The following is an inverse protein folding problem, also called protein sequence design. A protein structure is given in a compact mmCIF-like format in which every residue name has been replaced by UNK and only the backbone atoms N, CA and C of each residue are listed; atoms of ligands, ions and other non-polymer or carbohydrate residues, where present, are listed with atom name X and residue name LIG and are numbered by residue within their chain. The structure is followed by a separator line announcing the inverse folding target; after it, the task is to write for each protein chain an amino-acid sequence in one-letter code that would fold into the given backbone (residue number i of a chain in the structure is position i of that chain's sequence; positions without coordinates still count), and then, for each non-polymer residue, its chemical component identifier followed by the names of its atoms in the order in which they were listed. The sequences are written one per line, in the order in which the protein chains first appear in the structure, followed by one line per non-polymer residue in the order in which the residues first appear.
data_IF_466369039960
#
_entry.id   IF_466369039960
#
_cell.length_a   1.000
_cell.length_b   1.000
_cell.length_c   1.000
_cell.angle_alpha   90.00
_cell.angle_beta   90.00
_cell.angle_gamma   90.00
#
_symmetry.space_group_name_H-M   'P 1'
#
loop_
_entity.id
_entity.type
_entity.pdbx_description
1 polymer ?
#
# COMPACT_ATOMS: atom_id res chain seq x y z
N UNK A 1 -69.27 -15.79 -49.85
CA UNK A 1 -69.08 -16.02 -48.99
C UNK A 1 -69.16 -14.94 -47.57
N UNK A 2 -70.04 -14.57 -46.77
CA UNK A 2 -69.66 -13.96 -46.39
C UNK A 2 -68.33 -13.82 -44.88
N UNK A 3 -67.57 -13.52 -44.88
CA UNK A 3 -66.54 -13.19 -43.74
C UNK A 3 -67.15 -12.95 -42.18
N UNK A 4 -67.75 -14.14 -41.94
CA UNK A 4 -68.30 -13.44 -40.30
C UNK A 4 -67.08 -13.34 -38.90
N UNK A 5 -66.73 -12.57 -38.79
CA UNK A 5 -65.57 -12.32 -37.50
C UNK A 5 -66.08 -12.32 -36.39
N UNK A 6 -65.86 -13.23 -35.37
CA UNK A 6 -66.56 -13.44 -34.17
C UNK A 6 -66.63 -11.98 -33.28
N UNK A 7 -68.09 -12.38 -32.97
CA UNK A 7 -68.17 -10.87 -32.29
C UNK A 7 -66.92 -10.53 -30.85
N UNK A 8 -66.81 -9.23 -30.83
CA UNK A 8 -66.14 -8.76 -30.12
C UNK A 8 -66.78 -9.43 -28.45
N UNK A 9 -65.90 -9.09 -27.39
CA UNK A 9 -66.18 -9.83 -26.21
C UNK A 9 -67.41 -8.63 -25.23
N UNK A 10 -67.09 -7.76 -26.44
CA UNK A 10 -68.14 -6.09 -25.44
C UNK A 10 -69.50 -5.48 -26.66
N UNK A 11 -69.40 -6.54 -27.21
CA UNK A 11 -70.90 -6.38 -28.04
C UNK A 11 -71.92 -6.43 -27.30
N UNK A 12 -71.91 -7.02 -26.40
CA UNK A 12 -73.51 -6.48 -25.29
C UNK A 12 -73.61 -5.36 -24.88
N UNK A 13 -72.47 -4.36 -24.88
CA UNK A 13 -73.26 -2.74 -24.47
C UNK A 13 -73.51 -2.18 -25.92
N UNK A 14 -73.90 -2.93 -26.54
CA UNK A 14 -74.51 -2.02 -28.11
C UNK A 14 -75.76 -3.25 -28.64
N UNK A 15 -76.13 -3.90 -27.69
CA UNK A 15 -77.20 -4.87 -28.54
C UNK A 15 -78.65 -4.01 -28.47
N UNK A 16 -78.78 -2.76 -27.35
CA UNK A 16 -79.73 -1.94 -27.67
C UNK A 16 -79.86 -0.89 -28.28
N UNK A 17 -78.65 -0.54 -29.13
CA UNK A 17 -78.67 1.10 -29.65
C UNK A 17 -79.33 0.60 -31.32
N UNK A 18 -79.69 1.74 -31.31
CA UNK A 18 -79.90 1.92 -33.18
C UNK A 18 -79.38 1.60 -33.98
N UNK A 19 -79.50 1.36 -35.44
CA UNK A 19 -78.64 1.52 -36.28
C UNK A 19 -78.07 2.73 -36.75
N UNK A 20 -78.67 3.86 -36.59
CA UNK A 20 -77.74 5.44 -36.57
C UNK A 20 -77.33 5.76 -35.42
N UNK A 21 -77.59 5.33 -34.53
CA UNK A 21 -76.39 5.94 -32.76
C UNK A 21 -75.28 5.04 -32.85
N UNK A 22 -75.72 3.65 -34.20
CA UNK A 22 -74.51 2.61 -33.72
C UNK A 22 -73.19 3.55 -34.64
N UNK A 23 -73.79 3.88 -35.92
CA UNK A 23 -72.84 4.94 -37.16
C UNK A 23 -72.64 5.94 -36.65
N UNK A 24 -73.12 6.79 -35.63
CA UNK A 24 -72.41 7.65 -35.00
C UNK A 24 -71.35 7.48 -34.12
N UNK A 25 -71.67 6.53 -33.13
CA UNK A 25 -70.32 5.90 -32.40
C UNK A 25 -69.26 5.30 -33.17
N UNK A 26 -69.60 4.71 -34.26
CA UNK A 26 -68.67 3.96 -34.98
C UNK A 26 -67.68 5.76 -36.20
N UNK A 27 -68.24 6.77 -36.05
CA UNK A 27 -67.95 7.97 -37.09
C UNK A 27 -67.13 8.17 -35.84
N UNK A 28 -67.89 8.82 -34.61
CA UNK A 28 -66.59 9.06 -33.19
C UNK A 28 -64.82 8.24 -33.04
N UNK A 29 -65.53 6.92 -33.37
CA UNK A 29 -64.49 6.09 -33.05
C UNK A 29 -63.42 6.08 -34.24
N UNK A 30 -64.20 6.25 -34.86
CA UNK A 30 -62.76 6.46 -36.49
C UNK A 30 -62.46 7.92 -36.41
N UNK A 31 -63.03 8.48 -35.87
CA UNK A 31 -62.70 10.15 -36.01
C UNK A 31 -60.92 10.18 -34.34
N UNK A 32 -61.21 9.63 -33.98
CA UNK A 32 -60.33 9.38 -32.51
C UNK A 32 -59.66 8.44 -33.29
N UNK A 33 -59.52 6.99 -33.82
CA UNK A 33 -58.34 6.50 -34.76
C UNK A 33 -57.74 7.11 -35.40
N UNK A 34 -57.99 8.14 -36.13
CA UNK A 34 -57.61 9.16 -37.18
C UNK A 34 -56.87 10.23 -36.18
N UNK A 35 -57.16 10.63 -35.31
CA UNK A 35 -55.92 11.08 -34.23
C UNK A 35 -54.94 10.52 -34.03
N UNK A 36 -54.89 9.20 -34.04
CA UNK A 36 -53.71 8.16 -32.97
C UNK A 36 -53.10 7.42 -34.59
N UNK A 37 -52.61 8.59 -36.26
CA UNK A 37 -52.90 8.27 -37.55
C UNK A 37 -51.39 7.91 -37.74
N UNK A 38 -50.55 7.42 -36.43
CA UNK A 38 -48.81 7.30 -37.19
C UNK A 38 -48.58 6.42 -35.66
N UNK A 39 -49.44 4.94 -35.31
CA UNK A 39 -48.96 3.83 -34.24
C UNK A 39 -47.90 3.51 -34.53
N UNK A 40 -46.68 3.17 -33.85
CA UNK A 40 -45.49 3.28 -34.23
C UNK A 40 -45.26 1.67 -33.60
N UNK A 41 -45.70 0.64 -35.33
CA UNK A 41 -46.04 -0.92 -34.99
C UNK A 41 -44.28 -1.20 -34.25
N UNK A 42 -43.69 -0.95 -34.77
CA UNK A 42 -41.61 -1.11 -34.36
C UNK A 42 -41.44 -0.85 -32.95
N UNK A 43 -42.39 0.36 -32.05
CA UNK A 43 -42.36 0.75 -30.77
C UNK A 43 -42.18 -0.67 -29.69
N UNK A 44 -42.97 -1.30 -29.91
CA UNK A 44 -42.87 -2.64 -28.91
C UNK A 44 -41.73 -3.40 -29.35
N UNK A 45 -40.92 -3.94 -30.58
CA UNK A 45 -39.80 -4.25 -30.72
C UNK A 45 -38.58 -3.49 -30.47
N UNK A 46 -38.43 -1.97 -30.50
CA UNK A 46 -37.27 -1.27 -29.97
C UNK A 46 -37.47 -1.51 -28.43
N UNK A 47 -38.70 -1.16 -27.80
CA UNK A 47 -38.84 -1.20 -26.59
C UNK A 47 -38.55 -3.29 -25.68
N UNK A 48 -38.51 -3.76 -26.40
CA UNK A 48 -38.10 -5.45 -26.00
C UNK A 48 -36.61 -5.15 -25.99
N UNK A 49 -35.82 -4.54 -27.17
CA UNK A 49 -34.62 -4.61 -27.48
C UNK A 49 -33.67 -3.78 -26.41
N UNK A 50 -34.36 -2.16 -26.10
CA UNK A 50 -34.01 -1.41 -25.44
C UNK A 50 -33.76 -1.78 -23.93
N UNK A 51 -35.11 -2.59 -23.17
CA UNK A 51 -34.96 -2.91 -21.89
C UNK A 51 -34.46 -4.29 -21.95
N UNK A 52 -33.89 -4.81 -22.81
CA UNK A 52 -32.73 -6.43 -22.96
C UNK A 52 -31.80 -5.74 -22.40
N UNK A 53 -31.24 -4.37 -23.08
CA UNK A 53 -29.44 -3.55 -23.10
C UNK A 53 -29.77 -3.27 -21.39
N UNK A 54 -31.03 -2.47 -20.91
CA UNK A 54 -30.71 -1.78 -19.73
C UNK A 54 -31.18 -3.21 -19.03
N UNK A 55 -31.38 -4.26 -18.51
CA UNK A 55 -31.21 -5.18 -17.80
C UNK A 55 -30.03 -5.63 -17.75
N UNK A 56 -28.94 -5.89 -18.80
CA UNK A 56 -27.68 -5.87 -19.13
C UNK A 56 -27.10 -5.07 -18.06
N UNK A 57 -27.03 -3.49 -18.67
CA UNK A 57 -26.22 -2.65 -18.12
C UNK A 57 -26.47 -2.58 -16.68
N UNK A 58 -28.06 -3.12 -16.27
CA UNK A 58 -28.25 -2.65 -14.76
C UNK A 58 -27.47 -3.87 -13.88
N UNK A 59 -27.36 -5.15 -14.63
CA UNK A 59 -26.30 -6.33 -13.68
C UNK A 59 -25.34 -5.81 -13.54
N UNK A 60 -24.79 -5.38 -14.55
CA UNK A 60 -22.79 -4.85 -14.59
C UNK A 60 -22.97 -3.89 -13.76
N UNK A 61 -23.84 -2.78 -13.57
CA UNK A 61 -23.81 -1.98 -12.70
C UNK A 61 -23.63 -2.40 -11.00
N UNK A 62 -25.01 -3.24 -11.04
CA UNK A 62 -24.83 -3.82 -9.31
C UNK A 62 -23.88 -4.43 -9.20
N UNK A 63 -23.23 -5.16 -10.21
CA UNK A 63 -21.76 -6.21 -9.99
C UNK A 63 -20.70 -5.08 -9.98
N UNK A 64 -20.65 -4.50 -10.09
CA UNK A 64 -19.17 -3.17 -9.62
C UNK A 64 -19.18 -2.58 -9.09
N UNK A 65 -20.55 -2.41 -8.34
CA UNK A 65 -21.42 -1.87 -7.09
C UNK A 65 -20.55 -2.62 -5.81
N UNK A 66 -20.95 -3.90 -6.48
CA UNK A 66 -20.69 -5.20 -5.28
C UNK A 66 -19.31 -5.19 -5.08
N UNK A 67 -18.26 -5.27 -6.50
CA UNK A 67 -17.07 -5.22 -6.49
C UNK A 67 -16.28 -4.28 -5.88
N UNK A 68 -16.81 -2.89 -6.26
CA UNK A 68 -16.25 -1.82 -5.62
C UNK A 68 -16.20 -2.13 -4.21
N UNK A 69 -17.29 -2.19 -3.34
CA UNK A 69 -17.15 -2.30 -1.79
C UNK A 69 -16.61 -3.50 -1.29
N UNK A 70 -16.23 -4.60 -2.22
CA UNK A 70 -15.48 -5.51 -2.18
C UNK A 70 -13.88 -5.23 -1.48
N UNK A 71 -13.26 -4.01 -2.88
CA UNK A 71 -12.05 -3.59 -2.78
C UNK A 71 -11.94 -3.09 -1.66
N UNK A 72 -12.97 -1.47 -1.27
CA UNK A 72 -13.08 -1.18 -0.37
C UNK A 72 -13.18 -1.84 1.51
N UNK A 73 -13.68 -2.81 1.39
CA UNK A 73 -13.47 -3.78 2.44
C UNK A 73 -12.05 -4.44 2.75
N UNK A 74 -11.36 -4.40 1.46
CA UNK A 74 -10.16 -5.42 0.92
C UNK A 74 -9.46 -4.50 2.12
N UNK A 75 -9.35 -3.20 1.47
CA UNK A 75 -8.25 -2.26 1.34
C UNK A 75 -8.31 -1.67 2.95
N UNK A 76 -9.42 -1.69 3.59
CA UNK A 76 -9.62 -1.73 4.96
C UNK A 76 -8.42 -2.53 5.63
N UNK A 77 -9.23 -3.74 5.42
CA UNK A 77 -8.19 -5.10 6.23
C UNK A 77 -6.90 -4.92 5.63
N UNK A 78 -6.53 -4.46 4.78
CA UNK A 78 -4.81 -4.07 4.15
C UNK A 78 -3.99 -3.28 5.20
N UNK A 79 -4.60 -2.06 5.34
CA UNK A 79 -4.87 -1.22 5.97
C UNK A 79 -4.18 -1.24 7.53
N UNK A 80 -4.85 -1.78 8.28
CA UNK A 80 -5.18 -2.13 9.85
C UNK A 80 -3.70 -3.48 9.61
N UNK A 81 -3.76 -4.57 8.79
CA UNK A 81 -2.54 -5.44 8.67
C UNK A 81 -1.30 -5.04 8.60
N UNK A 82 -1.34 -3.37 7.95
CA UNK A 82 -0.12 -2.67 7.19
C UNK A 82 0.91 -1.81 8.84
N UNK A 83 -0.80 -1.29 9.81
CA UNK A 83 -0.63 -0.49 10.99
C UNK A 83 0.27 -1.76 11.62
N UNK A 84 -0.17 -2.69 12.08
CA UNK A 84 -0.23 -3.88 13.13
C UNK A 84 1.57 -4.43 12.46
N UNK A 85 1.61 -4.64 11.37
CA UNK A 85 3.10 -4.95 10.75
C UNK A 85 4.27 -3.26 11.36
N UNK A 86 3.99 -2.37 11.07
CA UNK A 86 4.55 -1.42 11.03
C UNK A 86 4.68 -1.47 12.61
N UNK A 87 4.01 -1.19 13.56
CA UNK A 87 3.83 -1.05 14.74
C UNK A 87 4.86 -2.48 15.95
N UNK A 88 4.50 -3.71 15.29
CA UNK A 88 5.35 -5.12 15.76
C UNK A 88 7.14 -4.94 15.11
N UNK A 89 6.80 -4.73 13.83
CA UNK A 89 8.72 -4.47 13.50
C UNK A 89 8.94 -3.21 14.32
N UNK A 90 8.43 -2.31 14.39
CA UNK A 90 9.24 -1.15 14.96
C UNK A 90 9.62 -1.34 16.62
N UNK A 91 8.91 -1.96 17.42
CA UNK A 91 8.79 -2.32 18.79
C UNK A 91 10.00 -3.54 18.34
N UNK A 92 10.31 -4.47 17.69
CA UNK A 92 11.25 -5.24 17.59
C UNK A 92 12.43 -4.29 17.27
N UNK A 93 12.50 -3.29 16.56
CA UNK A 93 13.84 -2.53 16.51
C UNK A 93 14.36 -2.00 16.89
N UNK A 94 13.26 -0.75 17.80
CA UNK A 94 13.51 -0.32 19.25
C UNK A 94 13.83 -0.79 20.00
N UNK A 95 13.78 -1.96 20.46
CA UNK A 95 14.32 -2.95 21.45
C UNK A 95 15.47 -3.29 20.93
N UNK A 96 15.87 -3.81 19.75
CA UNK A 96 17.63 -4.32 19.32
C UNK A 96 18.13 -3.12 19.07
N UNK A 97 17.96 -1.57 18.63
CA UNK A 97 18.71 -0.42 18.38
C UNK A 97 18.79 -0.47 20.12
N UNK A 98 18.80 -0.83 21.13
CA UNK A 98 19.48 -0.02 22.73
C UNK A 98 20.06 -1.55 22.67
N UNK A 99 20.08 -2.45 22.24
CA UNK A 99 20.77 -3.85 22.51
C UNK A 99 21.90 -3.42 21.92
N UNK A 100 22.22 -3.08 20.54
CA UNK A 100 23.44 -2.87 19.88
C UNK A 100 24.00 -1.40 19.92
N UNK A 101 23.16 0.00 20.47
CA UNK A 101 23.79 0.81 20.68
C UNK A 101 24.42 0.89 22.33
N UNK A 102 24.03 0.16 22.87
CA UNK A 102 24.77 -0.35 24.09
C UNK A 102 25.98 -0.94 24.21
N UNK A 103 26.13 -1.74 23.03
CA UNK A 103 27.08 -2.71 22.79
C UNK A 103 28.06 -2.02 22.19
N UNK A 104 27.73 -0.93 21.06
CA UNK A 104 28.94 -0.53 20.33
C UNK A 104 29.57 1.29 21.39
N UNK A 105 28.18 1.54 22.38
CA UNK A 105 29.10 2.73 23.10
C UNK A 105 28.86 2.74 24.46
N UNK A 106 29.49 1.94 24.99
CA UNK A 106 29.47 1.42 26.57
C UNK A 106 28.94 2.88 27.34
N UNK A 107 27.87 2.76 27.93
CA UNK A 107 27.41 3.84 28.67
C UNK A 107 26.43 4.85 27.89
N UNK A 108 26.53 4.86 26.51
CA UNK A 108 24.91 5.25 26.34
C UNK A 108 24.30 4.74 25.95
N UNK A 109 23.13 5.64 25.56
CA UNK A 109 21.49 5.29 25.50
C UNK A 109 20.68 5.69 23.99
N UNK A 110 20.28 5.08 22.80
CA UNK A 110 19.59 5.20 22.44
C UNK A 110 18.19 5.20 22.17
N UNK A 111 17.02 5.64 21.82
CA UNK A 111 15.94 4.99 21.63
C UNK A 111 15.21 5.77 20.38
N UNK A 112 14.80 4.80 19.52
CA UNK A 112 14.04 5.51 18.05
C UNK A 112 13.18 5.62 18.56
N UNK A 113 12.27 6.97 18.03
CA UNK A 113 10.52 7.68 18.25
C UNK A 113 9.88 7.63 16.82
N UNK A 114 9.35 6.96 17.03
CA UNK A 114 7.74 7.67 15.38
C UNK A 114 7.55 8.64 15.41
N UNK A 115 7.99 9.26 14.30
CA UNK A 115 7.15 10.53 13.93
C UNK A 115 5.93 10.82 12.98
N UNK A 116 4.78 11.18 13.77
CA UNK A 116 3.78 11.42 13.12
C UNK A 116 3.98 12.66 12.84
N UNK A 117 3.49 12.72 11.50
CA UNK A 117 2.93 14.19 10.87
C UNK A 117 1.50 14.83 11.22
N UNK A 118 1.35 15.59 11.28
CA UNK A 118 0.18 16.31 11.57
C UNK A 118 0.27 16.72 9.76
N UNK A 119 -0.99 15.49 9.33
CA UNK A 119 -1.00 15.99 7.77
C UNK A 119 -2.11 17.17 7.75
N UNK A 120 -1.96 18.45 7.81
CA UNK A 120 -2.76 19.57 7.85
C UNK A 120 -3.08 19.82 6.39
N UNK A 121 -4.49 19.40 6.20
CA UNK A 121 -5.23 20.26 4.97
C UNK A 121 -4.91 19.78 3.40
N UNK A 122 -6.09 19.51 3.15
CA UNK A 122 -5.82 19.18 2.24
C UNK A 122 -7.00 18.46 0.82
N UNK A 123 -7.39 17.62 1.60
CA UNK A 123 -8.39 16.95 1.11
C UNK A 123 -9.68 16.35 2.10
N UNK A 124 -11.00 16.98 1.93
CA UNK A 124 -12.30 16.69 2.82
C UNK A 124 -12.44 15.66 3.71
N UNK A 125 -12.25 16.35 5.23
CA UNK A 125 -12.51 15.68 6.59
C UNK A 125 -13.43 14.43 6.01
N UNK A 126 -12.13 13.28 6.09
CA UNK A 126 -12.57 11.68 6.57
C UNK A 126 -12.25 11.84 8.12
N UNK A 127 -13.24 11.61 9.08
CA UNK A 127 -12.66 11.30 10.47
C UNK A 127 -12.05 10.24 10.76
N UNK A 128 -11.57 9.25 9.44
CA UNK A 128 -11.03 8.03 9.70
C UNK A 128 -9.92 8.37 8.74
N UNK A 129 -8.93 9.01 8.72
CA UNK A 129 -7.75 8.97 8.44
C UNK A 129 -7.10 8.12 9.40
N UNK A 130 -6.75 6.86 8.32
CA UNK A 130 -6.16 5.92 8.92
C UNK A 130 -4.61 6.47 9.76
N UNK A 131 -4.02 5.75 11.09
CA UNK A 131 -2.83 6.04 11.30
C UNK A 131 -1.90 5.69 10.76
N UNK A 132 -1.82 5.64 9.61
CA UNK A 132 -0.77 4.44 8.52
C UNK A 132 -0.17 5.83 7.81
N UNK A 133 -0.86 6.55 7.58
CA UNK A 133 -1.21 7.72 6.38
C UNK A 133 -0.38 8.83 7.37
N UNK A 134 -0.73 9.17 8.62
CA UNK A 134 0.04 9.85 9.32
C UNK A 134 1.75 9.35 9.84
N UNK A 135 2.77 8.66 9.40
CA UNK A 135 3.48 8.32 9.80
C UNK A 135 4.52 9.01 8.83
N UNK A 136 5.24 10.05 9.20
CA UNK A 136 5.88 11.25 8.42
C UNK A 136 7.45 10.69 8.52
N UNK A 137 7.94 9.96 9.15
CA UNK A 137 9.06 9.03 9.74
C UNK A 137 9.45 8.83 11.39
N UNK A 138 10.74 8.63 11.06
CA UNK A 138 11.67 8.19 12.11
C UNK A 138 12.49 9.11 13.00
N UNK A 139 12.69 9.21 14.17
CA UNK A 139 13.56 10.27 14.64
C UNK A 139 14.36 10.01 15.90
N UNK A 140 15.51 9.72 15.76
CA UNK A 140 16.42 9.04 16.82
C UNK A 140 16.60 9.75 17.79
N UNK A 141 16.77 9.58 18.81
CA UNK A 141 17.27 10.19 20.14
C UNK A 141 18.61 9.47 21.00
N UNK A 142 19.73 9.92 21.01
CA UNK A 142 20.55 9.14 21.40
C UNK A 142 21.40 10.33 22.84
N UNK A 143 22.07 9.35 23.35
CA UNK A 143 23.04 10.05 24.43
C UNK A 143 24.02 9.15 24.52
N UNK A 144 25.11 9.91 24.07
CA UNK A 144 26.64 9.38 24.52
C UNK A 144 27.27 9.25 25.98
N UNK A 145 28.08 8.37 26.21
CA UNK A 145 29.18 8.42 27.66
C UNK A 145 29.63 9.39 28.21
N UNK A 146 28.62 10.22 29.40
CA UNK A 146 29.47 11.61 29.59
C UNK A 146 28.38 12.52 29.61
N UNK A 147 27.38 12.55 28.61
CA UNK A 147 26.50 13.39 28.09
C UNK A 147 24.99 13.19 29.03
N UNK A 148 24.37 13.46 29.38
CA UNK A 148 23.05 13.29 30.69
C UNK A 148 21.97 13.56 29.53
N UNK A 149 22.11 14.82 28.66
CA UNK A 149 21.43 15.83 27.76
C UNK A 149 21.19 14.55 26.38
N UNK A 150 19.60 14.49 26.01
CA UNK A 150 19.14 13.43 25.07
C UNK A 150 19.41 14.29 23.49
N UNK A 151 20.29 13.82 23.17
CA UNK A 151 20.28 15.02 21.70
C UNK A 151 19.61 14.34 20.24
N UNK A 152 19.10 14.91 19.18
CA UNK A 152 18.90 14.21 18.19
C UNK A 152 20.10 14.00 17.19
N UNK A 153 19.85 13.46 16.36
CA UNK A 153 20.81 12.88 15.76
C UNK A 153 21.36 13.92 14.65
N UNK A 154 20.61 15.07 14.40
CA UNK A 154 21.09 15.96 13.18
C UNK A 154 22.56 17.29 14.17
N UNK A 155 22.31 16.85 15.55
CA UNK A 155 23.48 18.05 16.39
C UNK A 155 24.59 16.59 16.58
N UNK A 156 24.31 15.74 16.23
CA UNK A 156 26.25 15.08 16.39
C UNK A 156 27.27 15.43 15.45
N UNK A 157 28.30 14.83 15.91
CA UNK A 157 29.38 15.06 15.14
C UNK A 157 29.59 13.99 13.96
N UNK A 158 30.36 14.00 12.88
CA UNK A 158 30.25 13.14 11.86
C UNK A 158 30.07 11.67 12.09
N UNK A 159 31.22 11.54 12.82
CA UNK A 159 31.60 10.10 13.71
C UNK A 159 30.38 9.33 14.72
N UNK A 160 29.99 10.59 15.07
CA UNK A 160 29.05 9.89 15.68
C UNK A 160 27.57 9.64 15.32
N UNK A 161 27.80 10.52 13.88
CA UNK A 161 26.48 10.11 12.69
C UNK A 161 26.44 8.60 12.62
N UNK A 162 27.63 8.73 12.21
CA UNK A 162 28.23 6.80 11.67
C UNK A 162 28.05 6.04 12.52
N UNK A 163 28.46 6.13 13.72
CA UNK A 163 28.39 4.82 14.85
C UNK A 163 26.61 4.45 15.21
N UNK A 164 25.71 5.54 15.13
CA UNK A 164 24.36 5.81 15.10
C UNK A 164 23.52 5.27 13.95
N UNK A 165 24.22 5.22 12.69
CA UNK A 165 23.68 4.63 11.43
C UNK A 165 23.64 3.19 11.71
N UNK A 166 25.34 3.34 12.15
CA UNK A 166 25.73 1.71 11.98
C UNK A 166 24.95 0.87 13.02
N UNK A 167 24.85 1.30 14.07
CA UNK A 167 23.66 0.60 14.62
C UNK A 167 22.39 0.43 14.86
N UNK A 168 21.86 1.03 13.76
CA UNK A 168 20.07 1.29 13.65
C UNK A 168 20.12 0.40 12.04
N UNK A 169 21.22 0.34 11.05
CA UNK A 169 21.50 -1.17 10.21
C UNK A 169 21.59 -2.21 10.83
N UNK A 170 22.55 -2.50 12.11
CA UNK A 170 22.18 -4.07 13.09
C UNK A 170 21.04 -3.97 13.56
N UNK A 171 20.34 -2.94 13.73
CA UNK A 171 19.28 -3.63 14.92
C UNK A 171 18.43 -4.13 13.79
N UNK A 172 18.36 -3.69 12.38
CA UNK A 172 17.34 -3.82 11.59
C UNK A 172 17.96 -5.40 11.12
N UNK A 173 19.18 -5.68 10.66
CA UNK A 173 19.81 -6.78 10.40
C UNK A 173 19.40 -7.96 11.71
N UNK A 174 19.21 -7.40 13.00
CA UNK A 174 18.84 -8.59 13.87
C UNK A 174 17.52 -9.15 13.96
N UNK A 175 16.67 -7.83 13.24
CA UNK A 175 14.64 -8.30 13.06
C UNK A 175 14.98 -9.25 12.33
N UNK A 176 15.24 -8.37 10.96
CA UNK A 176 15.28 -8.90 9.48
C UNK A 176 16.52 -8.89 8.89
N UNK A 177 16.93 -10.37 8.51
CA UNK A 177 17.97 -10.78 8.19
C UNK A 177 18.65 -10.75 6.74
N UNK A 178 18.85 -9.69 5.74
CA UNK A 178 19.04 -9.78 4.60
C UNK A 178 19.86 -11.08 3.91
N UNK A 179 19.85 -11.33 3.12
CA UNK A 179 20.97 -12.29 2.39
C UNK A 179 22.55 -11.91 2.43
N UNK A 180 23.02 -10.51 1.33
CA UNK A 180 24.22 -9.89 1.69
C UNK A 180 23.99 -8.41 2.29
N UNK A 181 25.15 -8.38 2.99
CA UNK A 181 25.27 -7.05 3.03
C UNK A 181 27.00 -6.34 2.38
N UNK A 182 27.15 -5.49 2.06
CA UNK A 182 28.18 -4.51 1.33
C UNK A 182 28.37 -3.34 2.30
N UNK A 183 29.95 -3.15 2.77
CA UNK A 183 30.05 -1.96 3.59
C UNK A 183 31.30 -1.25 3.10
N UNK A 184 31.04 -0.26 2.71
CA UNK A 184 32.51 0.41 1.79
C UNK A 184 32.91 1.20 2.19
N UNK A 185 34.14 1.59 3.13
CA UNK A 185 34.75 2.48 3.38
C UNK A 185 34.10 2.86 4.92
N UNK A 186 33.45 2.30 5.70
CA UNK A 186 32.37 2.35 6.78
C UNK A 186 33.14 2.83 8.32
N UNK A 187 34.59 1.89 7.90
CA UNK A 187 35.48 2.04 9.05
C UNK A 187 36.43 3.51 8.69
N UNK A 188 36.46 4.21 7.60
CA UNK A 188 37.46 5.40 7.43
C UNK A 188 36.94 6.25 8.51
N UNK A 189 35.63 6.38 8.95
CA UNK A 189 34.74 7.73 9.59
C UNK A 189 34.99 7.06 10.65
N UNK A 190 34.98 6.47 11.49
CA UNK A 190 34.79 5.60 12.87
C UNK A 190 36.36 5.51 13.71
N UNK A 191 36.42 6.06 14.85
CA UNK A 191 37.64 5.58 16.29
C UNK A 191 37.65 4.72 16.47
N UNK A 192 38.96 4.50 16.49
CA UNK A 192 39.54 2.61 16.70
C UNK A 192 38.58 2.00 17.83
N UNK A 193 38.35 2.41 19.16
CA UNK A 193 37.18 2.35 19.91
C UNK A 193 36.29 2.03 19.72
N UNK A 194 35.23 1.97 18.44
CA UNK A 194 34.30 1.64 17.49
C UNK A 194 34.56 0.97 16.59
N UNK A 195 35.44 0.75 15.94
CA UNK A 195 36.01 -0.20 14.95
C UNK A 195 36.25 -1.40 15.85
N UNK A 196 36.74 -1.66 17.13
CA UNK A 196 36.83 -2.91 17.70
C UNK A 196 35.98 -3.53 18.09
N UNK A 197 35.07 -2.53 18.32
CA UNK A 197 33.59 -2.96 19.14
C UNK A 197 33.02 -3.48 18.13
N UNK A 198 32.52 -2.90 16.80
CA UNK A 198 32.23 -3.43 15.45
C UNK A 198 32.64 -4.25 14.80
N UNK A 199 34.17 -4.47 15.04
CA UNK A 199 34.46 -6.29 14.14
C UNK A 199 34.31 -7.15 15.42
N UNK A 200 34.10 -7.14 16.72
CA UNK A 200 33.77 -8.46 17.64
C UNK A 200 32.21 -8.43 17.56
N UNK A 201 31.47 -7.31 17.33
CA UNK A 201 30.11 -7.53 16.68
C UNK A 201 29.91 -8.39 15.77
N UNK A 202 30.89 -8.29 14.96
CA UNK A 202 30.48 -8.85 13.22
C UNK A 202 31.24 -10.04 13.40
N UNK A 203 32.48 -10.50 14.48
CA UNK A 203 32.66 -11.84 14.74
C UNK A 203 31.43 -12.50 15.58
N UNK A 204 30.80 -12.37 16.68
CA UNK A 204 29.72 -12.40 17.40
C UNK A 204 28.69 -12.81 16.32
N UNK A 205 28.54 -12.26 15.14
CA UNK A 205 27.13 -12.25 14.47
C UNK A 205 27.58 -13.04 12.91
N UNK A 206 28.82 -13.82 12.78
CA UNK A 206 29.52 -14.55 11.65
C UNK A 206 29.30 -16.15 12.36
N UNK A 207 29.52 -16.04 13.74
CA UNK A 207 29.31 -17.42 14.80
C UNK A 207 28.20 -17.43 14.57
N UNK A 208 27.26 -16.77 14.87
CA UNK A 208 25.68 -17.17 15.39
C UNK A 208 24.86 -17.54 13.91
N UNK A 209 25.01 -16.81 12.97
CA UNK A 209 24.52 -16.76 11.32
C UNK A 209 24.62 -17.08 9.71
N UNK A 210 26.26 -17.93 10.34
CA UNK A 210 26.66 -18.07 9.24
C UNK A 210 26.44 -18.69 8.24
N UNK A 211 25.09 -18.80 8.01
CA UNK A 211 24.62 -19.89 6.76
C UNK A 211 23.86 -18.69 6.31
N UNK A 212 23.16 -17.96 7.13
CA UNK A 212 21.59 -16.90 6.34
C UNK A 212 22.40 -16.12 5.66
N UNK A 213 23.44 -15.49 5.83
CA UNK A 213 24.11 -13.86 5.20
C UNK A 213 24.92 -13.64 5.21
N UNK A 214 25.77 -13.39 4.18
CA UNK A 214 27.15 -13.15 4.40
C UNK A 214 27.40 -11.42 4.00
N UNK A 215 28.50 -11.15 4.57
CA UNK A 215 28.95 -9.34 5.31
C UNK A 215 30.32 -9.77 3.98
N UNK A 216 30.36 -8.40 3.12
CA UNK A 216 31.61 -8.14 2.52
C UNK A 216 32.00 -6.69 2.84
N UNK A 217 33.34 -6.67 3.20
CA UNK A 217 33.82 -5.34 3.33
C UNK A 217 34.72 -4.71 2.35
N UNK A 218 35.12 -3.05 1.97
CA UNK A 218 35.99 -3.04 1.67
C UNK A 218 36.15 -1.83 2.55
N UNK A 219 37.92 -2.16 2.99
CA UNK A 219 38.81 -1.31 3.42
C UNK A 219 39.60 -0.52 2.96
N UNK A 220 40.21 0.41 3.19
CA UNK A 220 41.72 0.56 2.90
C UNK A 220 42.52 1.22 3.99
N UNK A 221 42.09 0.29 5.22
CA UNK A 221 43.40 0.65 6.62
C UNK A 221 43.40 -0.91 6.98
N UNK A 222 44.59 -1.49 6.35
CA UNK A 222 44.89 -3.61 6.76
C UNK A 222 45.11 -3.60 8.24
N UNK A 223 44.28 -2.98 9.00
CA UNK A 223 43.96 -3.32 10.61
C UNK A 223 43.35 -4.61 10.59
N UNK A 224 41.79 -4.43 9.72
CA UNK A 224 40.48 -4.66 9.83
C UNK A 224 40.81 -6.72 9.09
N UNK A 225 41.83 -6.67 8.61
CA UNK A 225 42.03 -7.92 7.89
C UNK A 225 42.00 -8.88 9.06
N UNK A 226 42.81 -9.20 10.18
CA UNK A 226 42.95 -10.56 11.03
C UNK A 226 41.77 -10.76 11.35
N UNK A 227 39.83 -10.23 11.07
CA UNK A 227 38.56 -11.13 11.26
C UNK A 227 38.00 -11.26 10.21
N UNK A 228 38.55 -11.36 9.47
CA UNK A 228 37.73 -11.74 8.13
C UNK A 228 38.58 -13.54 7.72
N UNK A 229 37.15 -14.33 7.45
CA UNK A 229 37.52 -15.36 6.76
C UNK A 229 38.08 -15.89 5.39
N UNK A 230 38.00 -14.93 4.80
CA UNK A 230 38.80 -14.50 3.30
C UNK A 230 38.87 -13.48 3.04
N UNK A 231 40.19 -12.69 2.47
CA UNK A 231 41.21 -11.62 2.45
C UNK A 231 40.99 -11.84 0.30
N UNK A 232 41.02 -10.50 -0.17
CA UNK A 232 41.12 -10.15 -1.08
C UNK A 232 41.49 -8.58 -1.30
N UNK A 233 42.59 -8.55 -2.04
CA UNK A 233 44.04 -7.30 -2.38
C UNK A 233 43.00 -7.09 -3.53
N UNK A 234 43.16 -5.72 -4.50
CA UNK A 234 42.97 -5.90 -5.41
C UNK A 234 43.89 -4.91 -6.20
N UNK A 235 45.27 -4.90 -6.95
CA UNK A 235 46.27 -4.01 -7.16
C UNK A 235 46.06 -3.24 -8.39
N UNK A 236 46.55 -2.37 -8.49
CA UNK A 236 46.32 -1.76 -10.27
C UNK A 236 48.11 -2.03 -10.73
N UNK A 237 47.66 -2.50 -11.57
CA UNK A 237 49.43 -2.65 -12.76
C UNK A 237 48.51 -2.25 -13.79
N UNK A 238 49.27 -1.28 -14.42
CA UNK A 238 49.52 -0.60 -16.06
C UNK A 238 48.16 -0.24 -16.13
N UNK A 239 46.81 0.68 -15.63
CA UNK A 239 45.57 0.93 -16.13
C UNK A 239 45.06 -0.21 -16.09
N UNK A 240 45.20 -2.01 -15.45
CA UNK A 240 44.01 -2.79 -15.21
C UNK A 240 44.41 -2.96 -13.70
N UNK A 241 43.08 -3.36 -12.99
CA UNK A 241 42.93 -4.06 -12.32
C UNK A 241 43.30 -5.44 -11.80
N UNK A 242 43.81 -6.01 -10.74
CA UNK A 242 44.52 -7.14 -11.03
C UNK A 242 43.88 -7.76 -9.38
N UNK A 243 43.02 -8.86 -9.87
CA UNK A 243 42.84 -9.49 -8.68
C UNK A 243 43.75 -10.44 -7.87
#
# INVERSE_FOLDING_TARGET
MRNVYPLPLDSKKYENCSLKELDGKLSEALDHLREYKAVNEAAVYQYEEANAEWEELKRNFDQNRTDLKAIDDMLEVLDQRKYDAIELTFRQVSKEFRSVFQKLVPGGRGNVVMRMGRTGSGRGDRPNAHPVEAFVGVSMKVSFAGMAEIRDVQILSGGQKTVVALALIFAIHKVDHAPFYFFDEVDAALDTQYREALAGFDAALDTQYREAYRVMKLTGRGRDAPQCSSLFSIGWQRAQSVC
#
